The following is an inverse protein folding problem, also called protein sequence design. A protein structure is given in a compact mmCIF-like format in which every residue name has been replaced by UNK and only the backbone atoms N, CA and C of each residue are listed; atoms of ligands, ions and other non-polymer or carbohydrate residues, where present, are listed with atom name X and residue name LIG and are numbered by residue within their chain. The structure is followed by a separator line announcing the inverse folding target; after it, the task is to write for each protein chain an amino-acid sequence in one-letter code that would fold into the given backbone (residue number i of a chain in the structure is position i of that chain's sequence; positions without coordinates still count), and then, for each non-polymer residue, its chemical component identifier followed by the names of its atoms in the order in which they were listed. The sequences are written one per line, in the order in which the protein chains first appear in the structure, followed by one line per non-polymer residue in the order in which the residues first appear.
data_IF_723316742705
#
_entry.id   IF_723316742705
#
_cell.length_a   1.000
_cell.length_b   1.000
_cell.length_c   1.000
_cell.angle_alpha   90.00
_cell.angle_beta   90.00
_cell.angle_gamma   90.00
#
_symmetry.space_group_name_H-M   'P 1'
#
loop_
_entity.id
_entity.type
_entity.pdbx_description
1 polymer ?
#
# COMPACT_ATOMS: atom_id res chain seq x y z
N UNK A 1 9.50 8.01 10.92
CA UNK A 1 9.77 8.11 9.58
C UNK A 1 8.77 6.83 8.85
N UNK A 2 8.55 7.29 7.73
CA UNK A 2 7.46 6.55 6.79
C UNK A 2 7.94 5.71 5.88
N UNK A 3 7.64 4.36 5.95
CA UNK A 3 8.00 4.00 4.38
C UNK A 3 7.14 3.79 3.46
N UNK A 4 7.95 3.37 2.44
CA UNK A 4 7.19 3.58 1.42
C UNK A 4 7.08 2.02 0.69
N UNK A 5 5.55 2.10 0.11
CA UNK A 5 5.89 1.28 -0.60
C UNK A 5 5.50 0.88 -2.12
N UNK A 6 6.59 1.13 -3.10
CA UNK A 6 6.08 1.24 -4.66
C UNK A 6 5.85 0.23 -5.68
N UNK A 7 5.35 0.83 -6.86
CA UNK A 7 5.86 -0.45 -8.24
C UNK A 7 4.20 -1.80 -7.36
N UNK A 8 3.43 -0.95 -6.61
CA UNK A 8 2.25 -2.05 -6.70
C UNK A 8 1.50 -2.51 -7.56
N UNK A 9 1.44 -3.78 -7.87
CA UNK A 9 1.06 -4.21 -9.28
C UNK A 9 -0.87 -3.41 -9.42
N UNK A 10 -0.86 -3.54 -10.93
CA UNK A 10 -2.15 -3.13 -11.24
C UNK A 10 -3.28 -3.80 -10.19
N UNK A 11 -2.96 -4.66 -10.39
CA UNK A 11 -4.51 -5.38 -9.77
C UNK A 11 -4.52 -5.32 -8.45
N UNK A 12 -3.46 -5.46 -7.71
CA UNK A 12 -3.16 -4.91 -6.14
C UNK A 12 -3.75 -3.70 -5.91
N UNK A 13 -3.55 -2.39 -6.97
CA UNK A 13 -3.55 -0.89 -6.82
C UNK A 13 -5.20 -0.69 -6.53
N UNK A 14 -5.46 -1.98 -7.79
CA UNK A 14 -7.25 -1.65 -7.84
C UNK A 14 -7.72 -2.23 -6.48
N UNK A 15 -7.74 -3.30 -6.09
CA UNK A 15 -7.86 -3.65 -4.59
C UNK A 15 -7.71 -2.73 -3.58
N UNK A 16 -6.28 -1.93 -3.72
CA UNK A 16 -6.21 -1.23 -2.65
C UNK A 16 -7.11 0.23 -2.95
N UNK A 17 -7.61 0.43 -4.03
CA UNK A 17 -8.16 1.94 -4.14
C UNK A 17 -9.86 1.74 -3.75
N UNK A 18 -9.93 -0.03 -3.75
CA UNK A 18 -11.52 -0.07 -3.26
C UNK A 18 -11.49 -0.05 -2.00
N UNK A 19 -10.72 0.00 -1.18
CA UNK A 19 -11.09 -0.03 0.26
C UNK A 19 -10.07 -1.88 0.97
N UNK A 20 -10.18 -2.11 0.17
CA UNK A 20 -9.31 -3.69 0.18
C UNK A 20 -7.71 -4.09 0.92
N UNK A 21 -7.46 -4.56 1.85
CA UNK A 21 -6.04 -4.87 2.03
C UNK A 21 -5.37 -6.13 0.91
N UNK A 22 -4.18 -5.15 0.72
CA UNK A 22 -3.33 -5.80 -0.22
C UNK A 22 -2.16 -6.54 0.43
N UNK A 23 -1.14 -7.73 -0.14
CA UNK A 23 0.04 -8.27 0.33
C UNK A 23 0.35 -7.61 -0.60
N UNK A 24 2.22 -7.09 0.09
CA UNK A 24 2.97 -6.77 -0.98
C UNK A 24 4.59 -7.24 -0.22
N UNK A 25 5.50 -7.24 -1.60
CA UNK A 25 6.78 -7.47 -0.75
C UNK A 25 7.62 -6.66 -0.44
N UNK A 26 8.20 -7.00 0.52
CA UNK A 26 9.27 -5.75 1.15
C UNK A 26 8.47 -4.89 2.12
N UNK A 27 6.98 -5.11 2.67
CA UNK A 27 6.52 -4.75 3.57
C UNK A 27 7.35 -4.54 4.99
N UNK A 28 6.98 -3.63 5.60
CA UNK A 28 7.61 -3.25 7.30
C UNK A 28 6.42 -4.14 8.10
N UNK A 29 7.24 -4.32 9.00
CA UNK A 29 6.26 -5.30 10.11
C UNK A 29 5.17 -4.43 10.87
N UNK A 30 5.23 -2.93 10.86
CA UNK A 30 3.98 -1.95 11.29
C UNK A 30 4.40 -1.15 10.83
N UNK A 31 3.42 -0.56 11.38
CA UNK A 31 3.05 1.20 11.08
C UNK A 31 2.59 1.46 9.38
N UNK A 32 2.43 2.65 9.59
CA UNK A 32 2.02 3.31 8.00
C UNK A 32 2.89 3.45 6.59
N UNK A 33 2.60 3.47 5.95
CA UNK A 33 3.76 3.21 4.60
C UNK A 33 2.51 4.12 3.67
N UNK A 34 3.37 4.81 2.44
CA UNK A 34 3.12 5.17 1.37
C UNK A 34 2.66 4.26 0.38
N UNK A 35 1.74 4.45 -0.41
CA UNK A 35 1.48 3.52 -1.62
C UNK A 35 1.78 4.01 -2.94
N UNK A 36 2.47 3.82 -3.68
CA UNK A 36 2.27 4.57 -4.98
C UNK A 36 2.23 2.96 -6.16
N UNK A 37 2.14 3.82 -7.11
CA UNK A 37 1.63 2.31 -8.40
C UNK A 37 2.38 2.79 -9.26
N UNK A 38 2.59 1.74 -10.35
CA UNK A 38 3.46 1.70 -11.47
C UNK A 38 4.65 1.95 -11.53
N UNK A 39 5.62 2.15 -12.40
CA UNK A 39 6.50 2.51 -12.51
C UNK A 39 7.17 3.84 -12.22
N UNK A 40 5.99 4.44 -12.86
CA UNK A 40 6.02 6.19 -12.57
C UNK A 40 5.95 6.66 -10.76
N UNK A 41 5.66 5.93 -10.30
CA UNK A 41 5.92 5.93 -8.56
C UNK A 41 4.36 6.85 -8.26
N UNK A 42 3.55 7.03 -9.06
CA UNK A 42 2.11 7.52 -8.45
C UNK A 42 1.59 6.94 -7.63
N UNK A 43 1.10 8.11 -6.45
CA UNK A 43 0.99 8.22 -5.40
C UNK A 43 -0.64 7.91 -5.21
N UNK A 44 -0.87 7.05 -4.61
CA UNK A 44 -2.43 6.60 -3.83
C UNK A 44 -3.10 6.67 -2.94
N UNK A 45 -2.43 6.52 -1.81
CA UNK A 45 -2.42 6.68 -0.81
C UNK A 45 -1.70 6.54 0.32
N UNK A 46 -1.97 6.17 1.36
CA UNK A 46 -1.15 5.87 2.72
C UNK A 46 -2.23 4.07 3.44
N UNK A 47 -1.50 3.56 3.78
CA UNK A 47 -1.57 2.55 4.15
C UNK A 47 -1.40 2.15 5.73
N UNK A 48 -1.91 0.94 6.63
CA UNK A 48 -1.18 0.72 7.59
C UNK A 48 -1.02 -0.91 7.51
N UNK A 49 0.28 -1.44 7.87
CA UNK A 49 0.47 -2.56 7.85
C UNK A 49 -0.24 -3.60 9.36
N UNK A 50 -1.50 -3.97 8.92
CA UNK A 50 -2.00 -5.18 9.68
C UNK A 50 -1.28 -6.66 10.27
N UNK A 51 -2.28 -7.33 11.53
CA UNK A 51 -1.62 -8.33 12.03
C UNK A 51 -1.50 -9.30 11.12
N UNK A 52 -1.98 -9.17 9.38
CA UNK A 52 -1.15 -10.26 8.96
C UNK A 52 -0.40 -10.13 7.75
N UNK A 53 0.31 -8.77 8.07
CA UNK A 53 1.44 -8.14 7.44
C UNK A 53 0.69 -7.85 6.27
N UNK A 54 -0.88 -7.64 5.72
CA UNK A 54 -1.01 -7.12 4.74
C UNK A 54 -1.22 -5.31 5.25
N UNK A 55 -0.98 -4.69 3.64
CA UNK A 55 -1.53 -3.04 3.90
C UNK A 55 -2.97 -2.71 3.84
N UNK A 56 -3.19 -2.75 4.88
CA UNK A 56 -4.92 -1.79 4.76
C UNK A 56 -5.11 -0.34 4.54
N UNK A 57 -6.03 -0.13 3.31
CA UNK A 57 -6.28 1.55 3.15
C UNK A 57 -6.31 2.04 4.12
N UNK A 58 -5.81 3.59 4.42
CA UNK A 58 -5.86 3.95 5.36
C UNK A 58 -6.82 5.73 4.95
N UNK A 59 -5.81 6.23 4.15
CA UNK A 59 -6.17 7.50 3.09
C UNK A 59 -6.09 7.44 1.67
N UNK A 60 -6.84 7.24 1.21
CA UNK A 60 -6.98 7.19 -0.38
C UNK A 60 -6.93 8.47 -1.02
N UNK A 61 -6.23 9.02 -2.01
CA UNK A 61 -6.21 10.26 -2.54
C UNK A 61 -6.90 10.22 -3.87
#
# INVERSE_FOLDING_TARGET
MTASISDLPLTSSVYFKNGNPVRTNGAPLEGLVRVTEGDDGKFIGMGEIDDEGRVAPRRLV
#
